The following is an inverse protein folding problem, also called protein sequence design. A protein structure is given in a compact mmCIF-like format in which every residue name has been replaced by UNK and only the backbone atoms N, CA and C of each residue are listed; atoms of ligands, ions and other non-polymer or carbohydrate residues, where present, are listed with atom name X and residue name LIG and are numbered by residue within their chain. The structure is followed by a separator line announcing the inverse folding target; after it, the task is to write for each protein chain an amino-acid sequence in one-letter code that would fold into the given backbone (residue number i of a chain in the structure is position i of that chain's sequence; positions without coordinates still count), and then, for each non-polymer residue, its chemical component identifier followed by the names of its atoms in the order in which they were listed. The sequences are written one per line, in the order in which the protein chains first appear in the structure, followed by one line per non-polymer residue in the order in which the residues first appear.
data_IF_614368625850
#
_entry.id   IF_614368625850
#
_cell.length_a   1.000
_cell.length_b   1.000
_cell.length_c   1.000
_cell.angle_alpha   90.00
_cell.angle_beta   90.00
_cell.angle_gamma   90.00
#
_symmetry.space_group_name_H-M   'P 1'
#
loop_
_entity.id
_entity.type
_entity.pdbx_description
1 polymer ?
#
# COMPACT_ATOMS: atom_id res chain seq x y z
N UNK A 1 23.83 -8.07 3.37
CA UNK A 1 22.80 -7.47 2.73
C UNK A 1 21.30 -7.49 2.57
N UNK A 2 20.74 -6.98 2.97
CA UNK A 2 19.15 -7.50 2.35
C UNK A 2 19.16 -7.71 1.13
N UNK A 3 18.53 -8.43 0.94
CA UNK A 3 17.85 -8.79 -0.75
C UNK A 3 17.03 -7.53 -1.43
N UNK A 4 17.32 -7.46 -2.74
CA UNK A 4 16.84 -6.31 -3.00
C UNK A 4 15.09 -6.76 -3.39
N UNK A 5 14.34 -6.08 -3.23
CA UNK A 5 12.55 -6.47 -3.26
C UNK A 5 12.58 -6.59 -4.66
N UNK A 6 11.99 -7.84 -4.74
CA UNK A 6 11.66 -8.54 -6.00
C UNK A 6 10.04 -8.53 -6.32
N UNK A 7 9.35 -8.38 -4.98
CA UNK A 7 7.53 -8.48 -4.95
C UNK A 7 7.07 -7.93 -4.24
N UNK A 8 6.14 -6.92 -4.66
CA UNK A 8 5.51 -6.35 -3.55
C UNK A 8 4.35 -5.93 -3.83
N UNK A 9 3.49 -6.46 -2.47
CA UNK A 9 1.61 -6.07 -2.62
C UNK A 9 1.53 -4.95 -1.95
N UNK A 10 0.39 -4.15 -2.91
CA UNK A 10 0.32 -2.94 -2.08
C UNK A 10 -1.52 -2.46 -2.56
N UNK A 11 -1.82 -2.32 -1.33
CA UNK A 11 -2.87 -2.03 -0.85
C UNK A 11 -3.33 -0.24 -1.43
N UNK A 12 -4.24 -0.09 -2.46
CA UNK A 12 -4.16 1.23 -3.16
C UNK A 12 -5.54 1.65 -3.75
N UNK A 13 -5.84 2.64 -4.26
CA UNK A 13 -6.68 2.76 -5.22
C UNK A 13 -6.58 3.16 -6.42
N UNK A 14 -6.58 2.37 -7.54
CA UNK A 14 -6.50 2.45 -9.04
C UNK A 14 -7.41 3.82 -9.88
N UNK A 15 -7.78 4.61 -8.96
CA UNK A 15 -8.46 5.26 -9.29
C UNK A 15 -7.82 7.08 -9.81
N UNK A 16 -8.35 7.68 -10.79
CA UNK A 16 -7.97 9.04 -11.51
C UNK A 16 -8.66 10.22 -10.47
N UNK A 17 -9.57 9.64 -9.22
CA UNK A 17 -9.76 10.70 -8.46
C UNK A 17 -8.69 10.75 -7.23
N UNK A 18 -8.28 12.00 -6.97
CA UNK A 18 -7.78 11.90 -5.81
C UNK A 18 -6.29 11.70 -6.22
N UNK A 19 -5.13 13.14 -5.05
CA UNK A 19 -4.29 12.99 -5.08
C UNK A 19 -2.97 11.26 -5.16
N UNK A 20 -4.05 10.53 -4.02
CA UNK A 20 -3.24 9.18 -3.93
C UNK A 20 -3.45 8.11 -5.00
N UNK A 21 -3.85 7.93 -5.64
CA UNK A 21 -4.13 7.60 -7.18
C UNK A 21 -2.98 7.52 -7.87
N UNK A 22 -2.88 8.90 -7.95
CA UNK A 22 -1.87 9.63 -9.33
C UNK A 22 -0.31 9.49 -8.92
N UNK A 23 0.11 9.47 -7.58
CA UNK A 23 1.08 9.35 -6.53
C UNK A 23 1.35 7.67 -6.92
N UNK A 24 0.15 6.72 -6.75
CA UNK A 24 0.42 5.60 -6.87
C UNK A 24 0.95 5.15 -8.40
N UNK A 25 0.41 5.71 -9.18
CA UNK A 25 0.68 5.14 -10.40
C UNK A 25 2.28 6.04 -10.95
N UNK A 26 2.53 6.65 -10.69
CA UNK A 26 4.18 7.41 -10.40
C UNK A 26 4.75 6.47 -10.38
N UNK A 27 4.98 5.88 -8.56
CA UNK A 27 5.38 5.16 -7.70
C UNK A 27 5.52 3.61 -8.43
N UNK A 28 4.44 3.07 -9.11
CA UNK A 28 4.22 1.65 -10.16
C UNK A 28 5.07 1.51 -11.14
N UNK A 29 5.10 3.20 -11.63
CA UNK A 29 5.91 2.95 -13.03
C UNK A 29 7.30 2.68 -12.62
N UNK A 30 7.82 3.24 -11.80
CA UNK A 30 9.09 3.68 -10.95
C UNK A 30 9.70 1.85 -10.47
N UNK A 31 8.85 1.65 -9.77
CA UNK A 31 9.21 0.33 -9.40
C UNK A 31 9.01 -0.51 -10.30
N UNK A 32 8.15 -0.78 -11.62
CA UNK A 32 8.18 -1.06 -12.53
C UNK A 32 9.21 -1.49 -13.54
N UNK A 33 10.07 -0.69 -13.72
CA UNK A 33 11.10 -0.17 -14.37
C UNK A 33 12.55 -0.79 -13.70
N UNK A 34 12.33 -1.14 -12.54
CA UNK A 34 13.07 -1.79 -11.77
C UNK A 34 13.35 -2.94 -11.46
N UNK A 35 12.04 -3.52 -12.09
CA UNK A 35 12.00 -4.80 -11.98
C UNK A 35 10.96 -5.43 -10.99
N UNK A 36 10.62 -4.94 -10.46
CA UNK A 36 9.61 -5.22 -8.95
C UNK A 36 8.32 -5.80 -9.75
N UNK A 37 8.48 -7.24 -9.10
CA UNK A 37 6.58 -7.36 -9.75
C UNK A 37 5.83 -7.16 -8.50
N UNK A 38 4.65 -6.13 -9.14
CA UNK A 38 4.05 -5.23 -8.25
C UNK A 38 2.49 -6.02 -8.39
N UNK A 39 2.36 -6.39 -6.95
CA UNK A 39 0.56 -7.10 -7.47
C UNK A 39 -0.11 -5.69 -6.54
N UNK A 40 -1.32 -5.24 -6.84
CA UNK A 40 -2.41 -4.55 -6.51
C UNK A 40 -3.82 -5.04 -5.73
N UNK A 41 -3.60 -5.04 -4.68
CA UNK A 41 -5.10 -5.49 -4.08
C UNK A 41 -6.04 -3.87 -3.41
N UNK A 42 -7.10 -3.98 -4.21
CA UNK A 42 -8.00 -2.83 -3.68
C UNK A 42 -8.54 -3.05 -2.69
N UNK A 43 -9.47 -1.88 -2.38
CA UNK A 43 -10.38 -2.35 -1.25
C UNK A 43 -11.66 -2.59 -1.71
N UNK A 44 -11.82 -1.75 -3.19
CA UNK A 44 -13.12 -1.95 -3.84
C UNK A 44 -12.87 -2.87 -5.32
N UNK A 45 -14.03 -3.02 -6.07
CA UNK A 45 -13.71 -2.98 -7.16
C UNK A 45 -13.40 -1.76 -8.03
N UNK A 46 -12.27 -1.48 -8.71
CA UNK A 46 -12.20 -0.44 -9.63
C UNK A 46 -12.08 -1.10 -11.56
N UNK A 47 -12.34 -2.23 -11.46
CA UNK A 47 -12.72 -2.96 -12.81
C UNK A 47 -13.14 -1.98 -13.95
N UNK A 48 -11.73 -1.83 -14.65
CA UNK A 48 -12.88 -0.71 -16.03
C UNK A 48 -12.47 0.32 -15.86
N UNK A 49 -11.66 0.77 -14.90
CA UNK A 49 -11.67 2.35 -14.59
C UNK A 49 -10.11 2.47 -15.71
N UNK A 50 -10.07 3.73 -15.70
CA UNK A 50 -9.01 3.94 -16.67
C UNK A 50 -7.55 3.92 -16.25
N UNK A 51 -7.67 3.98 -14.64
CA UNK A 51 -5.83 3.60 -14.13
C UNK A 51 -6.10 2.12 -13.80
N UNK A 52 -6.65 1.67 -13.40
CA UNK A 52 -7.17 -0.07 -13.51
C UNK A 52 -6.30 -0.18 -14.81
N UNK A 53 -6.88 -0.56 -16.17
CA UNK A 53 -6.18 -0.93 -16.98
C UNK A 53 -5.23 -0.27 -17.54
N UNK A 54 -4.72 1.08 -16.87
CA UNK A 54 -3.17 1.52 -17.63
C UNK A 54 -2.22 0.75 -16.53
N UNK A 55 -2.66 0.26 -15.31
CA UNK A 55 -1.66 -0.04 -14.72
C UNK A 55 -1.71 -1.73 -14.53
N UNK A 56 -2.85 -2.43 -15.38
CA UNK A 56 -2.62 -3.92 -15.82
C UNK A 56 -1.82 -3.57 -17.33
N UNK A 57 -1.69 -2.59 -18.15
CA UNK A 57 -1.02 -2.42 -18.89
C UNK A 57 0.59 -2.27 -18.67
N UNK A 58 0.82 -1.64 -17.67
CA UNK A 58 2.63 -1.68 -17.08
C UNK A 58 2.56 -3.49 -16.50
N UNK A 59 2.05 -4.28 -16.62
CA UNK A 59 2.07 -5.41 -16.13
C UNK A 59 1.96 -5.80 -15.13
N UNK A 60 1.17 -4.83 -13.78
CA UNK A 60 0.53 -4.76 -12.17
C UNK A 60 -0.06 -5.80 -12.35
N UNK A 61 -0.10 -6.81 -11.36
CA UNK A 61 -1.11 -8.32 -11.34
C UNK A 61 -1.87 -7.43 -10.38
N UNK A 62 -3.25 -7.96 -10.89
CA UNK A 62 -4.23 -7.35 -10.14
C UNK A 62 -5.24 -8.65 -9.40
N UNK A 63 -5.46 -8.19 -8.03
CA UNK A 63 -5.97 -9.02 -6.88
C UNK A 63 -7.72 -8.46 -6.57
N UNK A 64 -7.95 -9.40 -6.29
CA UNK A 64 -9.90 -9.15 -6.06
C UNK A 64 -9.82 -8.23 -4.98
N UNK A 65 -10.67 -7.50 -4.64
CA UNK A 65 -11.01 -6.52 -3.20
C UNK A 65 -10.64 -7.01 -2.35
N UNK A 66 -10.00 -6.67 -1.67
CA UNK A 66 -9.15 -7.73 -0.15
C UNK A 66 -8.95 -8.91 -0.05
N UNK A 67 -8.08 -9.71 -1.13
CA UNK A 67 -8.16 -11.11 -1.41
C UNK A 67 -6.54 -10.68 -1.26
N UNK A 68 -6.02 -11.29 0.32
CA UNK A 68 -4.34 -11.27 0.64
C UNK A 68 -4.42 -12.61 0.76
N UNK A 69 -4.95 -13.69 -0.21
CA UNK A 69 -4.42 -15.18 0.17
C UNK A 69 -3.39 -15.09 -0.91
N UNK A 70 -2.71 -14.54 -1.61
CA UNK A 70 -1.35 -14.66 -2.43
C UNK A 70 0.03 -14.10 -1.86
N UNK A 71 -0.40 -13.55 -0.53
CA UNK A 71 0.97 -13.12 0.10
C UNK A 71 1.31 -14.12 0.91
N UNK A 72 2.62 -14.27 1.01
CA UNK A 72 3.49 -15.15 1.42
C UNK A 72 4.41 -14.29 2.77
N UNK A 73 4.74 -15.17 3.83
CA UNK A 73 5.18 -14.37 4.77
C UNK A 73 6.76 -13.64 4.99
N UNK A 74 7.45 -13.78 3.91
CA UNK A 74 8.60 -12.61 2.98
C UNK A 74 7.95 -11.25 2.47
N UNK A 75 7.23 -11.40 2.04
CA UNK A 75 5.98 -10.24 0.53
C UNK A 75 6.01 -8.90 1.73
N UNK A 76 6.66 -8.19 1.66
CA UNK A 76 6.20 -6.41 1.69
C UNK A 76 4.62 -6.15 1.27
N UNK A 77 3.32 -5.71 2.23
CA UNK A 77 2.56 -4.84 1.99
C UNK A 77 2.84 -3.77 1.78
N UNK A 78 2.20 -3.21 1.62
CA UNK A 78 2.87 -1.22 1.53
C UNK A 78 0.72 -0.33 1.51
N UNK A 79 0.19 -0.67 2.34
CA UNK A 79 -1.18 0.54 2.42
C UNK A 79 -0.46 1.70 1.86
N UNK A 80 -1.27 2.45 0.58
CA UNK A 80 -0.48 3.60 0.16
C UNK A 80 -2.29 4.57 0.74
N UNK A 81 -1.88 5.65 1.38
CA UNK A 81 -2.65 6.61 2.09
C UNK A 81 -3.87 5.90 1.80
N UNK A 82 -4.23 4.61 2.47
CA UNK A 82 -5.40 3.94 2.47
C UNK A 82 -6.22 3.13 3.75
N UNK A 83 -7.12 3.97 4.45
CA UNK A 83 -8.06 3.60 5.51
C UNK A 83 -8.08 1.95 6.20
N UNK A 84 -8.34 1.67 4.45
CA UNK A 84 -8.88 0.27 4.34
C UNK A 84 -7.47 -0.70 5.17
N UNK A 85 -6.19 -0.65 4.35
CA UNK A 85 -5.22 -1.33 4.98
C UNK A 85 -5.01 -1.04 6.44
N UNK A 86 -5.49 -0.55 7.04
CA UNK A 86 -5.45 -0.06 8.34
C UNK A 86 -6.38 -0.85 9.06
N UNK A 87 -7.36 -1.22 8.55
CA UNK A 87 -9.00 -1.68 9.29
C UNK A 87 -8.37 -3.53 8.57
N UNK A 88 -7.84 -3.65 7.82
CA UNK A 88 -6.97 -4.95 7.30
C UNK A 88 -6.19 -5.23 7.85
N UNK A 89 -5.32 -4.53 8.57
CA UNK A 89 -4.19 -5.28 9.31
C UNK A 89 -3.94 -6.53 10.09
N UNK A 90 -5.18 -6.77 10.86
CA UNK A 90 -5.29 -8.29 11.75
C UNK A 90 -5.33 -9.24 10.44
N UNK A 91 -5.63 -9.26 9.26
CA UNK A 91 -6.12 -10.37 8.37
C UNK A 91 -4.51 -10.40 7.85
N UNK A 92 -3.96 -9.03 7.29
CA UNK A 92 -2.81 -8.63 6.35
C UNK A 92 -1.79 -9.66 7.11
N UNK A 93 -1.43 -9.35 8.58
CA UNK A 93 -0.43 -9.94 9.45
C UNK A 93 -0.71 -11.03 9.52
N UNK A 94 -2.05 -12.13 9.24
CA UNK A 94 -1.69 -13.48 9.19
C UNK A 94 -0.58 -13.91 8.20
N UNK A 95 -0.45 -12.83 7.41
CA UNK A 95 0.36 -13.54 5.85
C UNK A 95 2.12 -13.13 5.85
N UNK A 96 2.07 -11.94 6.41
CA UNK A 96 3.16 -11.22 6.50
C UNK A 96 3.36 -10.23 7.59
N UNK A 97 4.63 -10.34 8.69
CA UNK A 97 4.68 -8.76 9.52
C UNK A 97 5.40 -7.70 8.22
N UNK A 98 5.75 -7.60 7.34
CA UNK A 98 6.72 -6.88 6.61
C UNK A 98 5.65 -6.07 5.76
N UNK A 99 4.32 -5.18 6.56
CA UNK A 99 3.70 -3.96 6.49
C UNK A 99 4.07 -2.63 6.67
N UNK A 100 4.26 -1.93 5.24
CA UNK A 100 4.17 -0.86 5.39
C UNK A 100 3.18 0.04 5.28
N UNK A 101 2.99 1.19 5.63
CA UNK A 101 2.04 2.27 5.32
C UNK A 101 2.75 3.41 5.42
N UNK A 102 2.06 4.35 3.84
CA UNK A 102 1.94 5.50 3.77
C UNK A 102 1.02 6.83 3.69
N UNK A 103 1.38 7.34 4.64
CA UNK A 103 0.61 8.55 4.55
C UNK A 103 1.12 10.06 3.85
N UNK A 104 0.13 10.19 2.77
CA UNK A 104 0.33 11.64 1.89
C UNK A 104 -0.64 12.73 2.59
N UNK A 105 -1.08 12.50 3.27
CA UNK A 105 -2.39 13.30 3.98
C UNK A 105 -1.68 14.70 5.02
N UNK A 106 -2.65 15.26 5.35
CA UNK A 106 -2.22 16.34 6.05
C UNK A 106 -2.67 16.19 7.23
N UNK A 107 -3.38 14.98 7.84
CA UNK A 107 -3.65 14.78 9.04
C UNK A 107 -3.95 12.73 9.15
N UNK A 108 -3.84 12.54 10.24
CA UNK A 108 -3.64 11.10 10.57
C UNK A 108 -5.00 10.28 10.22
N UNK A 109 -4.98 9.13 9.43
CA UNK A 109 -6.14 8.11 9.49
C UNK A 109 -6.72 7.33 10.79
N UNK A 110 -7.71 7.32 10.87
CA UNK A 110 -8.38 6.33 12.16
C UNK A 110 -7.53 5.51 12.36
N UNK A 111 -7.15 4.97 13.58
CA UNK A 111 -6.13 3.92 14.08
C UNK A 111 -5.20 3.89 13.71
N UNK A 112 -4.76 4.87 12.69
CA UNK A 112 -2.92 4.98 12.41
C UNK A 112 -1.84 5.67 13.62
N UNK A 113 -2.18 6.02 14.74
CA UNK A 113 -1.85 6.12 15.63
C UNK A 113 -1.60 5.09 16.36
N UNK A 114 -2.66 3.89 17.03
CA UNK A 114 -2.90 2.94 17.60
C UNK A 114 -1.85 2.23 16.70
N UNK A 115 -2.09 1.60 15.60
CA UNK A 115 -1.22 0.53 14.70
C UNK A 115 -0.06 0.81 15.54
N UNK A 116 1.10 2.17 14.93
CA UNK A 116 2.04 2.46 14.88
C UNK A 116 2.43 2.52 16.57
N UNK A 117 1.67 2.88 17.87
CA UNK A 117 1.79 2.15 19.17
C UNK A 117 1.72 0.51 19.52
N UNK A 118 1.05 -0.28 18.85
CA UNK A 118 1.44 -1.50 19.10
C UNK A 118 2.09 -1.99 17.99
N UNK A 119 2.86 -1.73 17.09
CA UNK A 119 3.90 -2.20 16.05
C UNK A 119 3.13 -2.92 15.49
N UNK A 120 2.11 -2.57 15.10
CA UNK A 120 1.32 -4.07 14.15
C UNK A 120 1.97 -3.22 12.24
N UNK A 121 2.63 -2.26 12.38
CA UNK A 121 3.17 -1.49 11.14
C UNK A 121 4.60 -1.82 11.58
N UNK A 122 5.65 -2.20 10.12
CA UNK A 122 7.13 -2.49 10.14
C UNK A 122 7.10 -1.25 10.13
N UNK A 123 7.07 -0.25 8.94
CA UNK A 123 7.40 0.81 8.74
C UNK A 123 6.15 2.07 8.34
N UNK A 124 6.91 2.63 8.56
CA UNK A 124 5.43 4.23 8.06
C UNK A 124 6.37 5.03 7.69
N UNK A 125 5.69 5.91 6.99
CA UNK A 125 6.61 6.48 5.21
C UNK A 125 5.45 7.95 5.55
N UNK A 126 5.69 9.62 5.87
CA UNK A 126 5.51 10.55 5.87
C UNK A 126 5.23 11.29 4.89
N UNK A 127 4.83 11.85 4.11
CA UNK A 127 5.47 13.24 3.09
C UNK A 127 5.53 14.63 4.28
N UNK A 128 4.30 14.43 5.40
CA UNK A 128 3.96 15.74 5.94
C UNK A 128 4.80 15.74 7.22
N UNK A 129 6.17 16.23 7.59
CA UNK A 129 6.77 16.16 9.11
C UNK A 129 5.40 16.54 9.79
N UNK A 130 4.70 17.92 9.72
CA UNK A 130 3.80 17.74 11.08
C UNK A 130 3.09 16.96 11.79
N UNK A 131 2.20 16.43 10.64
CA UNK A 131 1.54 14.60 10.99
C UNK A 131 2.64 13.79 11.25
N UNK A 132 3.80 13.47 10.71
CA UNK A 132 4.89 12.54 11.40
C UNK A 132 4.83 12.71 12.84
N UNK A 133 5.51 14.11 13.21
CA UNK A 133 5.27 14.36 14.84
C UNK A 133 3.93 13.87 15.11
N UNK A 134 3.22 14.40 14.86
CA UNK A 134 1.50 13.76 15.56
C UNK A 134 1.34 12.71 15.87
N UNK A 135 2.00 11.79 14.89
CA UNK A 135 1.98 10.59 15.09
C UNK A 135 2.76 9.77 15.89
N UNK A 136 4.10 10.48 16.05
CA UNK A 136 4.84 9.47 17.13
C UNK A 136 4.11 9.96 18.47
N UNK A 137 4.79 9.07 19.44
CA UNK A 137 4.39 9.09 21.25
C UNK A 137 5.25 10.00 21.23
#
# INVERSE_FOLDING_TARGET
MSSPIRRLFVNGFPSLYGGAGTELHHQIIVWRKMGVEVHLIPSWDYHGEPLYNEMVSLGVIMHAPADWSAVQPGDPVLGFCNAGFLNALPEIRRHTKRTVFINCMTWLFPREKEAMQKGEIAMFLYQNEAVRQEAMP
#
